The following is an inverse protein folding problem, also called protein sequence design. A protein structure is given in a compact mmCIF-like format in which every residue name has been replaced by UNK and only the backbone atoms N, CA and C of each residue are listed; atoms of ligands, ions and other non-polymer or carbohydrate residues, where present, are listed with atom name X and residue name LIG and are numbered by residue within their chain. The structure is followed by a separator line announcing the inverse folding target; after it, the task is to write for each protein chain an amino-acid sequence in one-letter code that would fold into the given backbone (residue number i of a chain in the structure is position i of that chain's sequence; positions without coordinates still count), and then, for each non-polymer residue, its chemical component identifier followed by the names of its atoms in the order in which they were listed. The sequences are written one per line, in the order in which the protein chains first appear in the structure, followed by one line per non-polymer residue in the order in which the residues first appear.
data_IF_758003274552
#
_entry.id   IF_758003274552
#
_cell.length_a   1.000
_cell.length_b   1.000
_cell.length_c   1.000
_cell.angle_alpha   90.00
_cell.angle_beta   90.00
_cell.angle_gamma   90.00
#
_symmetry.space_group_name_H-M   'P 1'
#
loop_
_entity.id
_entity.type
_entity.pdbx_description
1 polymer ?
#
# COMPACT_ATOMS: atom_id res chain seq x y z
N UNK A 1 31.67 -16.19 -5.84
CA UNK A 1 30.72 -14.92 -6.25
C UNK A 1 31.24 -13.90 -6.80
N UNK A 2 31.02 -13.55 -8.38
CA UNK A 2 31.83 -12.32 -8.83
C UNK A 2 31.29 -11.15 -8.16
N UNK A 3 32.39 -10.53 -7.80
CA UNK A 3 32.96 -9.03 -6.88
C UNK A 3 31.89 -7.79 -7.86
N UNK A 4 31.63 -8.37 -8.83
CA UNK A 4 30.92 -7.28 -10.24
C UNK A 4 29.25 -7.61 -9.76
N UNK A 5 29.05 -8.87 -9.89
CA UNK A 5 27.56 -9.17 -9.13
C UNK A 5 27.59 -8.96 -7.50
N UNK A 6 28.30 -8.98 -6.54
CA UNK A 6 27.82 -8.69 -5.36
C UNK A 6 27.56 -6.94 -5.83
N UNK A 7 28.71 -6.24 -5.71
CA UNK A 7 28.48 -4.79 -5.85
C UNK A 7 26.91 -4.55 -7.11
N UNK A 8 26.77 -5.02 -7.67
CA UNK A 8 25.66 -4.74 -8.60
C UNK A 8 24.05 -5.33 -7.57
N UNK A 9 24.45 -6.33 -6.80
CA UNK A 9 22.86 -6.57 -5.93
C UNK A 9 23.14 -5.76 -5.22
N UNK A 10 24.33 -5.08 -4.36
CA UNK A 10 24.19 -4.62 -3.14
C UNK A 10 23.07 -3.21 -3.97
N UNK A 11 24.11 -1.97 -4.94
CA UNK A 11 23.21 -1.16 -5.52
C UNK A 11 21.91 -1.30 -6.15
N UNK A 12 21.60 -2.61 -6.71
CA UNK A 12 20.16 -2.82 -7.14
C UNK A 12 19.31 -3.05 -5.84
N UNK A 13 19.36 -3.00 -4.92
CA UNK A 13 18.33 -3.20 -3.57
C UNK A 13 18.73 -1.80 -2.44
N UNK A 14 19.82 -1.31 -2.95
CA UNK A 14 19.79 0.51 -2.14
C UNK A 14 19.23 1.92 -2.65
N UNK A 15 19.70 1.69 -4.22
CA UNK A 15 19.77 3.11 -4.36
C UNK A 15 18.21 2.99 -5.54
N UNK A 16 17.80 4.15 -6.08
CA UNK A 16 16.16 4.29 -6.19
C UNK A 16 15.26 4.37 -5.84
N UNK A 17 14.37 2.86 -5.09
CA UNK A 17 13.56 2.51 -4.14
C UNK A 17 14.44 1.19 -3.49
N UNK A 18 14.18 1.13 -2.26
CA UNK A 18 15.36 0.38 -1.37
C UNK A 18 14.60 -1.30 -1.32
N UNK A 19 14.74 -1.83 -1.31
CA UNK A 19 14.02 -3.25 -1.37
C UNK A 19 13.30 -3.42 -2.23
N UNK A 20 12.35 -4.50 -2.10
CA UNK A 20 11.80 -5.70 -3.02
C UNK A 20 10.42 -5.42 -3.42
N UNK A 21 9.52 -5.31 -2.81
CA UNK A 21 8.31 -4.82 -2.63
C UNK A 21 7.75 -3.43 -2.24
N UNK A 22 6.43 -3.11 -3.03
CA UNK A 22 5.84 -1.78 -2.61
C UNK A 22 4.15 -2.49 -2.90
N UNK A 23 3.56 -1.36 -1.90
CA UNK A 23 2.04 -1.62 -2.08
C UNK A 23 1.40 -0.35 -2.68
N UNK A 24 0.05 -0.28 -3.63
CA UNK A 24 0.34 1.16 -4.45
C UNK A 24 -1.32 0.71 -3.80
N UNK A 25 -1.94 2.12 -3.58
CA UNK A 25 -3.53 2.25 -3.12
C UNK A 25 -4.13 1.19 -4.52
N UNK A 26 -5.07 0.79 -4.63
CA UNK A 26 -6.33 0.68 -5.66
C UNK A 26 -7.49 1.90 -5.89
N UNK A 27 -7.53 2.44 -5.75
CA UNK A 27 -8.54 3.96 -5.46
C UNK A 27 -7.68 4.96 -5.14
N UNK A 28 -8.10 5.85 -5.35
CA UNK A 28 -7.45 7.51 -5.92
C UNK A 28 -7.59 8.41 -4.47
N UNK A 29 -6.58 8.69 -4.45
CA UNK A 29 -6.11 9.85 -3.28
C UNK A 29 -6.39 10.25 -3.24
N UNK A 30 -6.53 11.61 -4.01
CA UNK A 30 -6.24 12.71 -4.70
C UNK A 30 -6.63 14.18 -4.53
N UNK A 31 -7.70 14.03 -3.07
CA UNK A 31 -8.41 14.88 -2.80
C UNK A 31 -9.21 15.35 -1.34
N UNK A 32 -9.25 15.86 -0.90
CA UNK A 32 -10.29 15.82 0.47
C UNK A 32 -11.06 14.93 0.75
N UNK A 33 -12.06 14.96 -0.23
CA UNK A 33 -12.74 13.55 -0.73
C UNK A 33 -12.88 12.36 -0.60
N UNK A 34 -11.81 12.40 -1.44
CA UNK A 34 -11.14 10.74 -1.79
C UNK A 34 -10.38 10.20 -0.16
N UNK A 35 -9.92 11.47 0.16
CA UNK A 35 -9.00 10.66 1.90
C UNK A 35 -10.64 10.90 2.52
N UNK A 36 -11.56 11.32 2.70
CA UNK A 36 -12.85 11.11 4.03
C UNK A 36 -13.38 9.83 3.19
N UNK A 37 -13.33 9.41 2.40
CA UNK A 37 -14.06 8.25 1.65
C UNK A 37 -12.99 6.81 2.20
N UNK A 38 -11.41 6.79 1.70
CA UNK A 38 -10.98 5.79 2.37
C UNK A 38 -10.09 5.96 3.81
N UNK A 39 -10.66 6.89 4.43
CA UNK A 39 -10.49 6.92 5.86
C UNK A 39 -11.87 7.43 6.84
N UNK A 40 -11.20 7.80 7.66
CA UNK A 40 -12.27 8.81 8.70
C UNK A 40 -12.89 9.50 8.22
N UNK A 41 -14.53 10.11 8.37
CA UNK A 41 -15.08 9.10 8.37
C UNK A 41 -15.77 8.03 7.57
N UNK A 42 -15.80 8.49 6.32
CA UNK A 42 -16.45 7.43 5.30
C UNK A 42 -16.11 5.89 5.32
N UNK A 43 -15.02 5.31 6.20
CA UNK A 43 -15.15 3.90 6.05
C UNK A 43 -15.30 3.37 7.00
N UNK A 44 -16.03 4.28 8.07
CA UNK A 44 -16.94 3.79 9.11
C UNK A 44 -18.06 2.60 8.15
N UNK A 45 -19.06 3.11 7.63
CA UNK A 45 -19.98 2.50 6.79
C UNK A 45 -19.22 1.48 6.45
N UNK A 46 -18.30 0.95 5.50
CA UNK A 46 -17.86 -0.42 5.17
C UNK A 46 -17.65 -1.11 6.75
N UNK A 47 -16.98 -0.59 7.64
CA UNK A 47 -16.71 -1.78 9.55
C UNK A 47 -18.13 -1.48 9.65
N UNK A 48 -19.09 -1.01 9.87
CA UNK A 48 -20.37 -1.14 10.16
C UNK A 48 -21.39 -2.45 9.67
N UNK A 49 -21.05 -2.24 7.84
CA UNK A 49 -21.60 -3.61 7.19
C UNK A 49 -21.27 -5.00 7.37
N UNK A 50 -19.75 -4.90 7.98
CA UNK A 50 -19.01 -6.43 7.89
C UNK A 50 -19.68 -6.68 9.86
N UNK A 51 -19.49 -5.77 10.69
CA UNK A 51 -19.95 -5.85 12.14
C UNK A 51 -21.40 -6.40 11.82
N UNK A 52 -22.45 -5.82 11.16
CA UNK A 52 -23.88 -6.84 10.57
C UNK A 52 -23.83 -8.15 10.13
N UNK A 53 -22.60 -7.80 8.97
CA UNK A 53 -23.00 -9.36 8.28
C UNK A 53 -20.88 -9.84 7.69
N UNK A 54 -20.40 -10.44 8.55
CA UNK A 54 -18.86 -11.02 8.42
C UNK A 54 -19.19 -11.29 6.82
N UNK A 55 -19.97 -11.72 6.37
CA UNK A 55 -19.96 -11.82 4.78
C UNK A 55 -19.27 -11.07 4.04
N UNK A 56 -19.51 -9.55 4.37
CA UNK A 56 -19.79 -8.26 3.57
C UNK A 56 -17.95 -7.84 3.62
N UNK A 57 -16.83 -9.02 3.79
CA UNK A 57 -15.81 -8.77 3.39
C UNK A 57 -15.11 -8.35 2.19
#
# INVERSE_FOLDING_TARGET
MDANLRKAALEYHEFGRPGKISVTPTKQLTNQRDLALAYSPGVAAACEEIVADPANV
#
